data_IF_021251972462
#
_entry.id   IF_021251972462
#
_cell.length_a   1.000
_cell.length_b   1.000
_cell.length_c   1.000
_cell.angle_alpha   90.00
_cell.angle_beta   90.00
_cell.angle_gamma   90.00
#
_symmetry.space_group_name_H-M   'P 1'
#
loop_
_entity.id
_entity.type
_entity.pdbx_description
1 polymer ?
#
# COMPACT_ATOMS: atom_id res chain seq x y z
N UNK A 1 -69.52 6.95 -39.96
CA UNK A 1 -68.18 7.63 -39.21
C UNK A 1 -68.30 7.37 -37.44
N UNK A 2 -66.50 6.00 -37.36
CA UNK A 2 -66.42 6.00 -36.42
C UNK A 2 -64.89 6.72 -36.03
N UNK A 3 -65.46 7.68 -34.66
CA UNK A 3 -64.36 7.80 -33.89
C UNK A 3 -63.40 7.19 -33.09
N UNK A 4 -62.31 7.31 -33.13
CA UNK A 4 -61.46 5.85 -32.56
C UNK A 4 -60.89 7.57 -31.45
N UNK A 5 -61.04 6.76 -30.04
CA UNK A 5 -60.91 7.24 -29.31
C UNK A 5 -59.01 6.91 -28.69
N UNK A 6 -58.03 7.78 -28.74
CA UNK A 6 -56.33 7.66 -28.52
C UNK A 6 -56.41 7.44 -27.38
N UNK A 7 -56.09 6.45 -26.63
CA UNK A 7 -55.72 6.51 -25.33
C UNK A 7 -53.85 6.63 -24.93
N UNK A 8 -54.30 8.29 -24.32
CA UNK A 8 -52.35 8.15 -23.75
C UNK A 8 -52.52 7.59 -22.31
N UNK A 9 -51.68 6.76 -22.44
CA UNK A 9 -51.32 6.03 -21.55
C UNK A 9 -49.97 7.19 -21.00
N UNK A 10 -50.22 7.72 -19.63
CA UNK A 10 -49.13 8.62 -19.40
C UNK A 10 -47.97 7.54 -18.83
N UNK A 11 -46.72 7.43 -19.38
CA UNK A 11 -45.51 6.90 -18.96
C UNK A 11 -45.17 7.61 -17.58
N UNK A 12 -45.43 6.83 -16.45
CA UNK A 12 -45.12 7.16 -15.39
C UNK A 12 -43.42 7.23 -15.03
N UNK A 13 -42.58 8.17 -15.28
CA UNK A 13 -41.15 8.53 -15.30
C UNK A 13 -41.00 7.55 -13.83
N UNK A 14 -40.83 6.47 -13.26
CA UNK A 14 -40.30 6.70 -12.03
C UNK A 14 -38.83 6.46 -12.00
N UNK A 15 -38.37 7.83 -11.32
CA UNK A 15 -36.96 8.30 -10.89
C UNK A 15 -36.83 7.21 -9.79
N UNK A 16 -35.82 6.25 -10.38
CA UNK A 16 -35.20 5.34 -8.96
C UNK A 16 -34.28 6.52 -8.45
N UNK A 17 -34.93 6.76 -7.41
CA UNK A 17 -34.36 7.66 -6.22
C UNK A 17 -33.50 6.10 -5.58
N UNK A 18 -32.40 5.90 -6.46
CA UNK A 18 -31.69 4.83 -5.97
C UNK A 18 -30.81 5.55 -3.67
N UNK A 19 -31.19 4.50 -3.28
CA UNK A 19 -31.22 4.41 -2.45
C UNK A 19 -29.68 5.56 -2.21
N UNK A 20 -29.40 6.56 -1.85
CA UNK A 20 -28.73 7.29 -1.23
C UNK A 20 -27.65 6.89 -0.40
N UNK A 21 -26.19 7.04 -0.69
CA UNK A 21 -25.95 6.16 -0.21
C UNK A 21 -25.94 7.13 1.37
N UNK A 22 -25.51 6.11 2.43
CA UNK A 22 -25.68 6.51 3.88
C UNK A 22 -23.94 6.83 4.51
N UNK A 23 -24.04 7.94 3.61
CA UNK A 23 -22.55 8.82 3.09
C UNK A 23 -22.26 10.20 4.10
N UNK A 24 -23.63 10.69 3.88
CA UNK A 24 -23.58 12.26 4.46
C UNK A 24 -23.57 13.28 2.94
N UNK A 25 -22.91 14.29 3.82
CA UNK A 25 -22.09 15.27 2.24
C UNK A 25 -21.28 15.02 2.41
N UNK A 26 -20.63 15.21 1.37
CA UNK A 26 -19.23 15.98 0.64
C UNK A 26 -18.61 17.11 1.55
N UNK A 27 -17.32 16.96 1.92
CA UNK A 27 -16.95 18.14 2.82
C UNK A 27 -15.48 18.00 1.84
N UNK A 28 -15.07 18.59 0.75
CA UNK A 28 -13.98 18.88 -0.04
C UNK A 28 -13.04 19.87 0.28
N UNK A 29 -13.33 20.96 1.01
CA UNK A 29 -12.30 21.55 1.36
C UNK A 29 -12.66 22.48 3.07
N UNK A 30 -13.77 21.43 3.65
CA UNK A 30 -13.97 22.67 4.70
C UNK A 30 -15.69 23.67 4.51
N UNK A 31 -15.64 23.39 2.92
CA UNK A 31 -17.47 24.08 2.56
C UNK A 31 -18.04 22.97 1.90
N UNK A 32 -19.30 23.96 1.70
CA UNK A 32 -20.01 23.22 0.46
C UNK A 32 -19.56 24.08 -0.74
N UNK A 33 -20.64 23.80 -1.12
CA UNK A 33 -20.34 23.64 -3.33
C UNK A 33 -20.94 25.64 -3.05
N UNK A 34 -21.83 25.36 -1.74
CA UNK A 34 -22.63 26.99 -1.98
C UNK A 34 -21.85 27.71 -0.82
N UNK A 35 -20.47 27.99 -0.43
CA UNK A 35 -19.24 28.20 0.34
C UNK A 35 -19.84 28.40 2.08
N UNK A 36 -20.86 27.47 2.26
CA UNK A 36 -21.72 27.37 3.89
C UNK A 36 -20.06 26.40 4.22
N UNK A 37 -19.57 26.84 5.44
CA UNK A 37 -18.40 26.12 6.60
C UNK A 37 -18.88 25.00 6.83
N UNK A 38 -18.43 23.68 6.68
CA UNK A 38 -19.01 22.54 6.86
C UNK A 38 -17.74 22.06 8.35
N UNK A 39 -18.30 21.45 9.56
CA UNK A 39 -17.27 21.29 10.34
C UNK A 39 -17.15 19.61 10.44
N UNK A 40 -15.53 19.17 10.07
CA UNK A 40 -14.97 17.96 10.03
C UNK A 40 -13.52 17.94 9.39
N UNK A 41 -13.33 16.74 8.85
CA UNK A 41 -12.19 17.12 8.33
C UNK A 41 -12.43 16.75 6.60
N UNK A 42 -11.46 17.50 6.00
CA UNK A 42 -11.89 17.63 3.81
C UNK A 42 -11.26 16.64 3.69
N UNK A 43 -11.91 15.45 2.32
CA UNK A 43 -11.58 14.57 1.77
C UNK A 43 -10.42 14.92 0.69
N UNK A 44 -10.02 16.24 0.72
CA UNK A 44 -9.12 17.34 -0.16
C UNK A 44 -7.96 17.07 0.97
N UNK A 45 -7.48 16.88 1.81
CA UNK A 45 -6.85 16.81 3.22
C UNK A 45 -6.24 15.89 2.81
N UNK A 46 -4.46 16.59 2.52
CA UNK A 46 -3.21 15.59 2.05
C UNK A 46 -2.48 15.19 3.39
N UNK A 47 -1.93 14.04 3.16
CA UNK A 47 -1.27 13.70 4.38
C UNK A 47 0.24 12.67 4.00
N UNK A 48 0.95 12.97 4.26
CA UNK A 48 2.16 11.72 3.92
C UNK A 48 2.68 11.01 4.94
N UNK A 49 3.70 10.16 4.26
CA UNK A 49 3.50 9.09 5.09
C UNK A 49 5.14 9.59 5.93
N UNK A 50 5.39 9.09 7.23
CA UNK A 50 6.58 9.47 7.70
C UNK A 50 7.53 8.87 7.17
N UNK A 51 7.84 7.40 6.56
CA UNK A 51 9.07 7.27 6.35
C UNK A 51 9.75 7.75 4.80
N UNK A 52 9.24 7.98 3.70
CA UNK A 52 9.48 8.07 2.70
C UNK A 52 8.67 9.71 2.01
N UNK A 53 7.35 10.38 3.07
CA UNK A 53 7.02 11.46 2.60
C UNK A 53 6.02 11.03 1.53
N UNK A 54 5.55 9.48 1.10
CA UNK A 54 4.74 9.71 0.09
C UNK A 54 3.01 10.34 0.52
N UNK A 55 2.65 10.92 -0.52
CA UNK A 55 2.08 11.85 -0.29
C UNK A 55 0.22 11.43 -0.46
N UNK A 56 -0.86 11.11 0.41
CA UNK A 56 -2.04 10.92 -0.05
C UNK A 56 -3.12 11.54 0.75
N UNK A 57 -4.25 11.88 0.02
CA UNK A 57 -4.98 12.43 0.61
C UNK A 57 -5.52 11.43 1.77
N UNK A 58 -5.87 12.24 3.21
CA UNK A 58 -6.28 11.26 4.32
C UNK A 58 -6.84 10.01 4.36
N UNK A 59 -8.18 10.25 3.91
CA UNK A 59 -9.06 9.15 3.40
C UNK A 59 -8.37 7.73 2.42
N UNK A 60 -7.71 8.13 1.27
CA UNK A 60 -7.07 7.36 0.77
C UNK A 60 -6.12 6.62 1.25
N UNK A 61 -4.81 7.40 2.02
CA UNK A 61 -4.21 6.80 3.22
C UNK A 61 -4.32 5.74 4.28
N UNK A 62 -5.81 6.50 4.59
CA UNK A 62 -6.16 5.29 6.44
C UNK A 62 -6.52 4.39 5.39
N UNK A 63 -7.36 3.97 4.20
CA UNK A 63 -7.51 2.99 3.62
C UNK A 63 -6.41 1.52 2.83
N UNK A 64 -5.45 2.90 2.65
CA UNK A 64 -4.13 2.21 2.46
C UNK A 64 -3.31 1.16 3.44
N UNK A 65 -3.43 2.23 4.42
CA UNK A 65 -2.73 1.85 5.89
C UNK A 65 -3.22 0.51 6.64
N UNK A 66 -4.48 0.70 6.75
CA UNK A 66 -5.64 0.09 7.16
C UNK A 66 -5.12 -1.85 7.10
N UNK A 67 -4.60 -2.18 5.76
CA UNK A 67 -3.84 -3.49 5.71
C UNK A 67 -3.02 -3.80 4.92
N UNK A 68 -2.04 -3.17 5.96
CA UNK A 68 -0.58 -3.30 5.41
C UNK A 68 -0.19 -2.62 4.03
N UNK A 69 -0.63 -1.09 3.79
CA UNK A 69 -0.71 -0.81 2.13
C UNK A 69 -1.16 -1.15 1.21
N UNK A 70 -2.51 -1.44 1.66
CA UNK A 70 -3.18 -1.66 0.84
C UNK A 70 -2.83 -3.56 0.38
N UNK A 71 -1.70 -4.13 0.32
CA UNK A 71 -1.13 -5.05 0.24
C UNK A 71 -1.77 -5.94 0.16
N UNK A 72 -1.93 -6.80 1.86
CA UNK A 72 -2.54 -7.78 2.51
C UNK A 72 -4.43 -7.78 2.31
N UNK A 73 -4.93 -6.96 2.57
CA UNK A 73 -6.37 -7.33 2.08
C UNK A 73 -7.20 -6.91 1.43
N UNK A 74 -6.49 -5.97 0.39
CA UNK A 74 -7.15 -5.22 -0.71
C UNK A 74 -6.17 -5.19 -2.48
N UNK A 75 -5.31 -6.32 -1.75
CA UNK A 75 -4.52 -5.87 -3.70
C UNK A 75 -4.79 -6.67 -4.19
N UNK A 76 -4.75 -6.75 -5.46
CA UNK A 76 -4.77 -7.46 -6.67
C UNK A 76 -3.46 -9.03 -6.47
N UNK A 77 -2.57 -8.97 -5.90
CA UNK A 77 -1.59 -9.65 -5.22
C UNK A 77 -1.94 -10.53 -3.84
N UNK A 78 -3.10 -9.83 -3.00
CA UNK A 78 -3.82 -10.77 -2.75
C UNK A 78 -4.36 -11.65 -2.60
N UNK A 79 -4.41 -13.11 -3.07
CA UNK A 79 -5.27 -14.20 -3.39
C UNK A 79 -5.55 -14.85 -2.50
N UNK A 80 -6.15 -15.94 -2.54
CA UNK A 80 -6.97 -16.81 -1.78
C UNK A 80 -6.89 -16.38 -0.21
N UNK A 81 -6.08 -17.17 0.70
CA UNK A 81 -6.03 -17.27 2.02
C UNK A 81 -5.10 -15.70 2.57
N UNK A 82 -4.49 -15.13 1.69
CA UNK A 82 -4.03 -13.92 1.77
C UNK A 82 -4.99 -12.75 2.24
N UNK A 83 -5.44 -13.31 1.50
CA UNK A 83 -6.96 -11.84 1.74
C UNK A 83 -7.26 -11.93 3.01
N UNK A 84 -7.02 -10.95 4.45
CA UNK A 84 -7.58 -10.86 5.56
C UNK A 84 -9.02 -10.66 5.48
N UNK A 85 -9.87 -11.43 5.38
CA UNK A 85 -11.72 -11.01 5.88
C UNK A 85 -12.08 -10.29 4.38
N UNK A 86 -11.58 -10.37 3.75
CA UNK A 86 -12.19 -9.97 2.00
C UNK A 86 -12.24 -10.69 0.84
N UNK A 87 -13.21 -11.10 0.32
CA UNK A 87 -13.38 -11.59 -0.67
C UNK A 87 -12.71 -11.27 -2.53
N UNK A 88 -12.41 -12.03 -3.04
CA UNK A 88 -11.53 -11.87 -4.06
C UNK A 88 -12.53 -10.87 -4.81
N UNK A 89 -12.12 -10.31 -6.00
CA UNK A 89 -12.35 -9.10 -6.64
C UNK A 89 -12.77 -7.70 -6.02
N UNK A 90 -12.76 -7.93 -4.86
CA UNK A 90 -12.61 -6.73 -3.96
C UNK A 90 -11.42 -5.81 -3.71
N UNK A 91 -10.67 -5.55 -4.74
CA UNK A 91 -9.65 -4.86 -4.21
C UNK A 91 -9.87 -3.27 -4.41
N UNK A 92 -8.97 -2.97 -3.72
CA UNK A 92 -9.09 -1.26 -3.03
C UNK A 92 -7.79 -0.34 -2.79
N UNK A 93 -7.08 -1.19 -3.71
CA UNK A 93 -5.33 -0.88 -3.77
C UNK A 93 -5.61 0.58 -4.36
N UNK A 94 -5.00 1.60 -3.47
CA UNK A 94 -5.30 2.92 -4.18
C UNK A 94 -3.86 3.51 -3.84
N UNK A 95 -2.79 2.53 -3.91
CA UNK A 95 -1.18 3.16 -4.02
C UNK A 95 -1.12 3.89 -5.41
N UNK A 96 -0.06 5.01 -5.27
CA UNK A 96 -0.19 5.57 -6.27
C UNK A 96 0.15 4.74 -7.91
N UNK A 97 0.08 5.21 -8.67
CA UNK A 97 0.26 4.58 -10.17
C UNK A 97 1.99 4.84 -10.38
N UNK A 98 2.32 6.23 -9.77
CA UNK A 98 4.15 6.59 -9.81
C UNK A 98 4.60 7.27 -9.15
N UNK A 99 5.73 6.90 -7.91
CA UNK A 99 6.52 7.89 -7.17
C UNK A 99 8.00 7.82 -7.26
N UNK A 100 8.16 9.86 -8.13
CA UNK A 100 9.40 9.40 -8.09
C UNK A 100 10.51 9.23 -7.60
N UNK A 101 10.77 9.13 -6.00
CA UNK A 101 11.06 8.73 -5.42
C UNK A 101 11.62 7.23 -5.29
N UNK A 102 10.96 6.27 -6.21
CA UNK A 102 11.47 5.02 -6.32
C UNK A 102 11.66 4.61 -8.10
N UNK A 103 10.75 5.43 -9.07
CA UNK A 103 11.37 5.57 -10.49
C UNK A 103 11.07 6.78 -11.25
N UNK A 104 12.47 7.63 -11.39
CA UNK A 104 12.71 8.69 -11.83
C UNK A 104 11.95 9.27 -12.90
N UNK A 105 11.24 8.37 -13.99
CA UNK A 105 10.60 8.22 -15.23
C UNK A 105 8.88 8.75 -14.64
N UNK A 106 8.47 8.89 -13.41
CA UNK A 106 7.35 9.09 -12.82
C UNK A 106 7.59 11.04 -13.15
N UNK A 107 8.68 11.45 -12.87
CA UNK A 107 8.80 12.79 -13.42
C UNK A 107 8.44 13.26 -14.75
N UNK A 108 8.62 12.65 -15.65
CA UNK A 108 8.05 12.55 -17.06
C UNK A 108 7.16 11.77 -17.90
N UNK A 109 6.66 10.67 -17.15
CA UNK A 109 5.97 9.10 -17.42
C UNK A 109 5.51 9.06 -18.88
N UNK A 110 5.70 10.41 -19.40
CA UNK A 110 4.44 10.38 -20.64
C UNK A 110 3.09 10.06 -20.69
N UNK A 111 2.57 10.73 -21.95
CA UNK A 111 0.81 10.30 -21.73
C UNK A 111 0.29 8.62 -22.33
N UNK A 112 -0.45 8.51 -21.59
CA UNK A 112 -1.56 7.36 -21.94
C UNK A 112 -1.62 7.25 -23.59
N UNK A 113 -2.20 8.14 -24.25
CA UNK A 113 -2.88 8.26 -25.31
C UNK A 113 -1.98 7.43 -26.74
N UNK A 114 -2.31 6.67 -26.54
CA UNK A 114 -1.82 5.93 -27.92
C UNK A 114 -1.80 4.35 -27.54
N UNK A 115 -1.34 3.23 -28.43
CA UNK A 115 -1.10 1.77 -28.35
C UNK A 115 -0.09 1.31 -27.73
N UNK A 116 0.80 2.34 -27.39
CA UNK A 116 2.05 1.66 -26.45
C UNK A 116 1.25 1.73 -24.97
N UNK A 117 1.58 0.72 -24.51
CA UNK A 117 0.83 0.50 -22.83
C UNK A 117 2.56 0.95 -22.06
N UNK A 118 3.17 1.30 -21.65
CA UNK A 118 3.91 1.70 -20.56
C UNK A 118 3.54 0.69 -19.12
N UNK A 119 4.55 0.66 -18.68
CA UNK A 119 4.45 0.29 -16.86
C UNK A 119 3.48 1.19 -15.87
N UNK A 120 4.17 2.35 -16.42
CA UNK A 120 2.83 3.64 -15.71
C UNK A 120 1.44 3.94 -16.18
N UNK A 121 1.19 3.39 -17.42
CA UNK A 121 -0.27 3.66 -18.16
C UNK A 121 -1.44 2.49 -17.45
N UNK A 122 0.12 1.05 -17.59
CA UNK A 122 -0.84 -0.09 -16.59
C UNK A 122 -0.91 0.23 -15.34
N UNK A 123 -0.21 0.70 -14.64
CA UNK A 123 -0.61 1.24 -13.08
C UNK A 123 -1.47 2.13 -12.67
N UNK A 124 -1.77 3.09 -13.99
CA UNK A 124 -3.09 4.58 -13.50
C UNK A 124 -3.74 3.74 -14.18
N UNK A 125 -3.75 2.74 -15.27
CA UNK A 125 -5.35 2.17 -15.31
C UNK A 125 -5.68 0.72 -14.07
N UNK A 126 -4.69 -0.18 -13.30
CA UNK A 126 -4.78 -0.29 -12.13
C UNK A 126 -5.71 0.74 -10.98
N UNK A 127 -5.07 1.88 -10.86
CA UNK A 127 -5.48 2.89 -9.69
C UNK A 127 -6.99 3.41 -10.14
N UNK A 128 -7.26 3.62 -11.30
CA UNK A 128 -8.25 4.04 -12.15
C UNK A 128 -9.25 2.92 -11.96
N UNK A 129 -8.85 1.39 -12.22
CA UNK A 129 -10.05 0.38 -11.82
C UNK A 129 -10.41 0.44 -10.59
N UNK A 130 -9.37 0.32 -9.45
CA UNK A 130 -9.36 0.24 -8.28
C UNK A 130 -10.54 1.35 -7.63
N UNK A 131 -9.92 2.67 -7.95
CA UNK A 131 -11.12 3.76 -7.59
C UNK A 131 -12.26 3.57 -7.42
N UNK A 132 -12.88 3.12 -8.90
CA UNK A 132 -13.96 3.16 -9.81
C UNK A 132 -14.86 2.07 -8.51
N UNK A 133 -13.84 1.09 -8.14
CA UNK A 133 -14.89 -0.05 -7.71
C UNK A 133 -14.60 0.62 -5.94
N UNK A 134 -13.46 1.29 -5.34
CA UNK A 134 -14.03 1.62 -3.99
C UNK A 134 -14.76 2.69 -4.04
N UNK A 135 -15.20 3.12 -5.09
CA UNK A 135 -16.02 4.60 -5.27
C UNK A 135 -17.58 3.69 -5.20
N UNK A 136 -17.94 2.60 -6.38
CA UNK A 136 -18.85 1.64 -6.34
C UNK A 136 -19.19 1.03 -4.92
N UNK A 137 -18.37 0.66 -4.44
CA UNK A 137 -18.68 -0.05 -2.59
C UNK A 137 -18.47 0.74 -1.70
N UNK A 138 -18.40 1.93 -1.77
CA UNK A 138 -18.07 3.07 -0.76
C UNK A 138 -19.68 3.06 0.20
N UNK A 139 -20.93 2.79 0.37
CA UNK A 139 -22.13 2.61 1.20
C UNK A 139 -21.35 1.47 2.18
N UNK A 140 -20.45 0.37 1.60
CA UNK A 140 -20.87 -1.13 2.41
C UNK A 140 -19.32 -0.60 3.12
N UNK A 141 -18.48 -0.35 2.17
CA UNK A 141 -17.15 -0.24 2.97
C UNK A 141 -17.28 0.17 4.34
N UNK A 142 -17.92 1.77 4.44
CA UNK A 142 -18.29 2.63 5.36
C UNK A 142 -19.07 1.85 6.91
N UNK A 143 -19.94 0.75 6.04
CA UNK A 143 -20.58 -0.28 6.75
C UNK A 143 -19.97 -1.02 7.46
N UNK A 144 -19.06 -1.82 7.15
CA UNK A 144 -18.04 -3.01 7.51
C UNK A 144 -16.88 -1.82 8.22
N UNK A 145 -16.45 -0.61 8.50
CA UNK A 145 -15.52 0.08 8.80
C UNK A 145 -16.71 0.31 10.37
N UNK A 146 -17.16 0.61 10.14
CA UNK A 146 -18.30 0.74 11.63
C UNK A 146 -18.59 -0.09 11.88
N UNK A 147 -19.02 -1.51 11.48
CA UNK A 147 -19.13 -2.04 12.38
C UNK A 147 -17.36 -3.31 12.61
N UNK A 148 -16.59 -2.70 12.40
CA UNK A 148 -15.36 -2.97 13.34
C UNK A 148 -14.81 -4.21 12.24
N UNK A 149 -15.40 -5.07 11.16
CA UNK A 149 -15.31 -6.01 10.03
C UNK A 149 -13.63 -5.65 9.59
N UNK A 150 -13.35 -3.93 9.43
CA UNK A 150 -12.81 -3.74 8.25
C UNK A 150 -11.71 -2.51 9.08
N UNK A 151 -10.34 -2.59 10.01
CA UNK A 151 -9.83 -3.73 9.45
C UNK A 151 -10.20 -4.67 10.20
N UNK A 152 -10.59 -5.99 9.80
CA UNK A 152 -10.67 -7.15 10.41
C UNK A 152 -10.03 -8.10 11.91
N UNK A 153 -10.62 -7.18 12.94
CA UNK A 153 -10.04 -8.09 14.14
C UNK A 153 -8.70 -7.82 14.39
N UNK A 154 -7.69 -8.99 15.02
CA UNK A 154 -6.84 -8.76 15.63
C UNK A 154 -5.94 -9.04 14.43
N UNK A 155 -6.36 -10.21 12.81
CA UNK A 155 -5.99 -10.06 12.28
C UNK A 155 -5.44 -8.68 11.06
N UNK A 156 -6.33 -7.71 11.41
CA UNK A 156 -6.44 -6.33 10.54
C UNK A 156 -5.37 -5.48 11.73
N UNK A 157 -5.56 -5.65 12.94
CA UNK A 157 -4.56 -4.54 13.96
C UNK A 157 -2.97 -5.23 13.70
N UNK A 158 -2.87 -6.87 12.97
CA UNK A 158 -1.68 -7.44 12.99
C UNK A 158 -0.64 -6.85 11.55
N UNK A 159 -1.69 -6.71 10.77
CA UNK A 159 -1.10 -6.57 9.22
C UNK A 159 -1.25 -4.94 9.22
N UNK A 160 -1.51 -4.42 9.95
CA UNK A 160 -1.62 -2.73 10.06
C UNK A 160 0.10 -1.89 9.28
N UNK A 161 0.17 -1.17 8.37
CA UNK A 161 1.22 -0.64 8.38
C UNK A 161 1.29 0.37 9.68
N UNK A 162 1.77 0.45 10.44
CA UNK A 162 2.15 0.93 11.58
C UNK A 162 3.07 2.27 11.33
N UNK A 163 3.23 2.50 10.29
CA UNK A 163 4.15 3.60 9.68
C UNK A 163 3.12 4.78 9.77
N UNK A 164 3.45 5.62 10.55
CA UNK A 164 2.97 7.10 10.81
C UNK A 164 2.53 7.64 9.55
N UNK A 165 1.21 8.37 9.65
CA UNK A 165 1.05 9.39 8.52
C UNK A 165 0.79 10.92 9.04
N UNK A 166 1.42 11.62 8.51
CA UNK A 166 1.10 13.12 9.03
C UNK A 166 0.46 13.82 8.64
N UNK A 167 0.03 14.84 8.56
CA UNK A 167 -0.43 16.20 8.35
C UNK A 167 0.80 17.33 7.66
N UNK A 168 0.72 18.42 6.67
CA UNK A 168 1.17 19.33 6.77
C UNK A 168 1.80 20.45 8.05
N UNK A 169 1.32 20.52 9.08
CA UNK A 169 1.61 20.87 10.73
C UNK A 169 2.17 19.95 11.43
N UNK A 170 2.50 18.80 10.62
CA UNK A 170 3.32 17.65 11.78
C UNK A 170 1.99 16.81 12.87
N UNK A 171 1.00 17.21 13.05
CA UNK A 171 0.22 16.26 13.63
C UNK A 171 -0.21 15.37 12.72
N UNK A 172 -0.02 13.72 13.38
CA UNK A 172 -0.42 12.34 12.82
C UNK A 172 -1.76 12.21 12.70
N UNK A 173 -1.96 11.67 11.63
CA UNK A 173 -3.27 11.28 11.12
C UNK A 173 -4.14 10.31 12.35
N UNK A 174 -5.37 10.26 12.86
CA UNK A 174 -6.05 9.34 13.60
C UNK A 174 -5.74 7.83 12.86
N UNK A 175 -5.37 6.73 13.39
CA UNK A 175 -5.30 5.32 13.30
C UNK A 175 -6.58 4.64 13.54
N UNK A 176 -7.02 3.62 12.77
CA UNK A 176 -8.31 2.56 13.35
C UNK A 176 -7.57 1.71 14.50
N UNK A 177 -6.35 2.07 15.14
CA UNK A 177 -5.95 1.46 16.53
C UNK A 177 -6.84 1.84 17.88
N UNK A 178 -6.61 1.08 18.92
CA UNK A 178 -6.97 1.11 20.36
C UNK A 178 -8.05 2.80 20.38
N UNK A 179 -9.27 2.57 20.79
CA UNK A 179 -10.11 3.76 21.63
C UNK A 179 -9.57 4.21 22.69
N UNK A 180 -8.41 4.12 22.73
CA UNK A 180 -8.87 5.06 24.34
C UNK A 180 -8.62 7.13 24.17
N UNK A 181 -8.51 7.44 22.97
CA UNK A 181 -8.52 8.55 22.37
C UNK A 181 -9.33 8.99 22.03
N UNK A 182 -10.23 8.21 21.50
CA UNK A 182 -11.06 8.23 20.14
C UNK A 182 -11.28 9.00 19.02
N UNK A 183 -9.49 8.54 18.52
CA UNK A 183 -9.00 8.32 17.52
C UNK A 183 -9.45 7.70 16.50
N UNK A 184 -10.23 6.84 16.85
CA UNK A 184 -10.98 5.66 16.13
C UNK A 184 -12.17 6.29 15.10
N UNK A 185 -13.42 7.37 15.77
CA UNK A 185 -14.12 7.70 15.67
C UNK A 185 -14.21 8.73 14.26
N UNK A 186 -12.59 9.56 14.92
CA UNK A 186 -12.02 10.45 13.94
C UNK A 186 -11.46 9.98 12.59
N UNK A 187 -10.88 8.75 12.60
CA UNK A 187 -10.58 8.11 11.28
C UNK A 187 -11.56 7.44 10.90
N UNK A 188 -12.89 7.06 11.18
CA UNK A 188 -14.20 6.40 10.89
C UNK A 188 -14.79 8.36 9.98
N UNK A 189 -14.64 9.33 10.09
CA UNK A 189 -15.16 10.22 9.93
C UNK A 189 -14.42 10.48 8.62
N UNK A 190 -13.03 10.37 9.14
CA UNK A 190 -12.38 10.87 7.32
C UNK A 190 -12.70 10.28 6.00
N UNK A 191 -12.37 8.60 6.35
CA UNK A 191 -12.77 7.86 5.51
C UNK A 191 -14.67 8.42 4.86
N UNK A 192 -15.55 8.35 5.95
CA UNK A 192 -16.57 8.62 5.74
C UNK A 192 -17.15 9.79 4.24
N UNK A 193 -16.24 10.76 4.76
CA UNK A 193 -16.24 11.85 3.96
C UNK A 193 -15.45 11.85 2.67
N UNK A 194 -14.15 11.33 2.80
CA UNK A 194 -13.53 10.95 1.95
C UNK A 194 -13.75 10.38 0.57
N UNK A 195 -15.02 8.79 1.00
CA UNK A 195 -15.79 7.97 0.38
C UNK A 195 -17.33 8.84 -0.30
N UNK A 196 -17.29 10.07 1.03
CA UNK A 196 -18.93 10.64 0.25
C UNK A 196 -18.29 11.49 -0.58
N UNK A 197 -16.83 12.18 -0.93
CA UNK A 197 -16.39 12.91 -1.95
C UNK A 197 -16.05 11.89 -3.27
N UNK A 198 -16.86 11.18 -3.32
CA UNK A 198 -16.46 9.92 -4.73
C UNK A 198 -15.05 9.72 -4.50
N UNK A 199 -13.96 9.40 -3.36
CA UNK A 199 -12.87 8.89 -2.83
C UNK A 199 -11.70 9.25 -3.74
N UNK A 200 -11.72 10.69 -3.70
CA UNK A 200 -10.22 11.61 -4.41
C UNK A 200 -9.30 10.72 -4.27
N UNK A 201 -8.34 11.09 -5.38
CA UNK A 201 -6.90 9.81 -5.41
C UNK A 201 -5.83 10.61 -5.87
N UNK A 202 -4.74 10.83 -4.76
CA UNK A 202 -3.40 11.09 -5.63
C UNK A 202 -2.67 9.79 -6.28
N UNK A 203 -2.70 10.39 -7.71
CA UNK A 203 -2.46 9.12 -8.96
C UNK A 203 -0.62 8.93 -8.59
N UNK A 204 -0.48 10.42 -8.78
CA UNK A 204 1.09 10.39 -9.03
C UNK A 204 2.08 11.64 -7.82
N UNK A 205 3.44 11.41 -7.40
CA UNK A 205 4.18 12.05 -6.50
C UNK A 205 5.29 12.10 -7.46
N UNK A 206 5.94 13.33 -7.29
CA UNK A 206 7.16 14.00 -7.81
C UNK A 206 8.15 14.54 -6.63
N UNK A 207 9.66 14.77 -6.90
CA UNK A 207 10.48 14.69 -5.59
C UNK A 207 10.08 16.67 -5.35
N UNK A 208 9.90 17.16 -4.19
CA UNK A 208 9.51 18.54 -4.23
C UNK A 208 11.05 19.04 -4.29
N UNK A 209 10.73 20.18 -5.63
CA UNK A 209 11.89 20.38 -5.67
C UNK A 209 12.64 22.04 -4.54
N UNK A 210 11.74 22.03 -3.84
CA UNK A 210 12.00 22.57 -2.70
C UNK A 210 10.93 22.77 -1.33
N UNK A 211 11.41 23.03 -0.31
CA UNK A 211 10.82 22.21 0.72
C UNK A 211 9.25 23.23 0.95
N UNK A 212 9.39 24.70 0.36
CA UNK A 212 8.13 25.18 0.29
C UNK A 212 7.45 24.32 -0.79
N UNK A 213 7.40 24.13 -1.79
CA UNK A 213 6.68 23.06 -2.75
C UNK A 213 6.11 21.58 -2.01
N UNK A 214 6.59 21.25 -0.91
CA UNK A 214 6.36 19.52 -0.38
C UNK A 214 4.75 19.90 -0.05
N UNK A 215 3.87 18.58 -0.68
CA UNK A 215 2.90 18.86 -0.27
C UNK A 215 1.44 19.59 -1.02
N UNK A 216 2.14 20.47 -1.78
CA UNK A 216 1.78 21.29 -3.18
C UNK A 216 1.19 20.10 -4.41
N UNK A 217 0.72 20.70 -4.88
CA UNK A 217 0.51 20.51 -6.39
C UNK A 217 1.39 20.22 -7.51
N UNK A 218 1.94 18.99 -8.37
CA UNK A 218 2.51 19.00 -9.33
C UNK A 218 1.87 19.07 -10.78
N UNK A 219 2.98 19.46 -11.75
CA UNK A 219 2.45 19.10 -12.63
C UNK A 219 1.15 18.47 -13.63
N UNK A 220 0.58 18.56 -13.78
CA UNK A 220 -0.93 17.40 -14.16
C UNK A 220 -0.73 16.94 -15.44
N UNK A 221 -1.09 15.44 -15.61
CA UNK A 221 -0.17 14.44 -17.04
C UNK A 221 -2.09 13.79 -17.01
N UNK A 222 -2.56 14.52 -18.39
CA UNK A 222 -3.99 13.65 -18.82
C UNK A 222 -4.91 13.48 -17.67
N UNK A 223 -5.18 14.84 -16.91
CA UNK A 223 -5.55 15.40 -15.60
C UNK A 223 -5.77 14.67 -14.80
N UNK A 224 -4.59 13.77 -14.08
CA UNK A 224 -4.36 12.71 -13.26
C UNK A 224 -3.96 13.99 -11.68
N UNK A 225 -4.37 13.61 -10.85
CA UNK A 225 -4.04 14.22 -9.69
C UNK A 225 -2.27 13.83 -8.78
N UNK A 226 -1.60 15.16 -9.28
CA UNK A 226 -0.15 14.94 -8.74
C UNK A 226 -0.08 15.73 -7.59
N UNK A 227 0.80 15.23 -6.76
CA UNK A 227 1.47 15.75 -5.44
C UNK A 227 3.01 15.48 -5.20
N UNK A 228 3.40 16.81 -4.82
CA UNK A 228 5.24 16.74 -4.51
C UNK A 228 5.27 15.89 -3.22
N UNK A 229 6.36 15.29 -2.94
CA UNK A 229 6.64 14.35 -1.83
C UNK A 229 6.43 15.71 -0.77
N UNK A 230 5.82 15.08 0.67
CA UNK A 230 6.28 15.61 1.98
C UNK A 230 7.89 15.53 2.53
N UNK A 231 7.87 16.06 3.23
CA UNK A 231 8.77 15.90 4.42
C UNK A 231 9.42 14.59 4.07
N UNK A 232 10.80 13.72 3.56
CA UNK A 232 11.02 12.55 4.44
C UNK A 232 11.30 12.57 5.47
N UNK A 233 10.91 11.66 6.20
CA UNK A 233 11.45 11.42 7.64
C UNK A 233 12.55 10.48 7.99
N UNK A 234 12.40 9.78 9.43
CA UNK A 234 13.39 9.18 9.70
C UNK A 234 13.41 7.93 9.12
N UNK A 235 14.88 8.06 8.51
CA UNK A 235 15.14 6.66 7.75
C UNK A 235 15.20 5.29 9.01
N UNK A 236 14.99 4.46 8.68
CA UNK A 236 15.34 3.08 9.57
C UNK A 236 16.81 3.45 9.96
N UNK A 237 17.13 3.31 11.39
CA UNK A 237 18.71 3.26 11.78
C UNK A 237 19.30 1.93 11.14
N UNK A 238 20.37 2.11 10.90
CA UNK A 238 21.04 0.99 10.80
C UNK A 238 21.20 -0.31 11.57
N UNK A 239 20.15 -0.83 11.98
CA UNK A 239 20.43 -1.81 12.88
C UNK A 239 19.27 -2.78 12.31
N UNK A 240 19.41 -3.85 12.87
CA UNK A 240 18.27 -5.10 11.89
C UNK A 240 16.63 -5.01 12.46
N UNK A 241 17.01 -4.67 13.72
CA UNK A 241 15.56 -4.46 14.22
C UNK A 241 14.75 -3.23 13.86
N UNK A 242 15.44 -2.15 13.38
CA UNK A 242 14.56 -0.99 12.99
C UNK A 242 14.11 -1.41 11.77
N UNK A 243 15.37 -1.95 10.89
CA UNK A 243 15.21 -2.04 9.01
C UNK A 243 13.97 -3.34 9.01
N UNK A 244 14.20 -4.33 9.87
CA UNK A 244 13.15 -5.42 10.24
C UNK A 244 11.59 -4.96 9.97
N UNK A 245 11.44 -3.62 11.20
CA UNK A 245 10.04 -3.41 11.16
C UNK A 245 9.55 -2.53 10.72
N UNK A 246 10.53 -1.73 9.82
CA UNK A 246 10.19 -0.48 8.76
C UNK A 246 10.02 -0.97 7.69
N UNK A 247 10.92 -2.08 7.13
CA UNK A 247 10.93 -1.98 5.17
C UNK A 247 10.43 -3.67 5.20
N UNK A 248 10.84 -4.78 5.96
CA UNK A 248 11.04 -6.24 5.78
C UNK A 248 9.68 -7.09 6.38
N UNK A 249 9.22 -6.32 7.19
CA UNK A 249 7.12 -6.37 7.78
C UNK A 249 6.99 -5.94 6.85
N UNK A 250 6.46 -5.16 6.71
CA UNK A 250 5.86 -3.94 6.01
C UNK A 250 5.65 -3.82 4.57
N UNK A 251 6.70 -4.71 3.57
CA UNK A 251 6.84 -4.43 2.32
C UNK A 251 7.49 -5.52 1.12
N UNK A 252 8.25 -6.73 2.89
CA UNK A 252 8.97 -8.16 2.26
C UNK A 252 7.75 -9.05 2.38
N UNK A 253 7.67 -9.25 3.40
CA UNK A 253 7.17 -10.39 3.87
C UNK A 253 5.71 -11.50 3.25
N UNK A 254 4.62 -10.13 3.00
CA UNK A 254 3.41 -10.52 1.91
C UNK A 254 4.21 -11.51 0.88
N UNK A 255 5.22 -11.32 0.05
CA UNK A 255 5.62 -12.21 -0.62
C UNK A 255 6.52 -13.60 -0.38
N UNK A 256 7.68 -12.85 0.91
CA UNK A 256 8.25 -13.88 0.97
C UNK A 256 8.53 -14.20 2.01
N UNK A 257 6.95 -14.26 3.18
CA UNK A 257 6.89 -14.88 4.19
C UNK A 257 6.18 -16.70 4.13
N UNK A 258 6.30 -17.56 5.12
CA UNK A 258 6.44 -18.53 4.76
C UNK A 258 4.86 -19.34 4.39
N UNK A 259 4.42 -20.51 4.23
CA UNK A 259 3.03 -20.83 4.06
C UNK A 259 2.76 -21.26 5.55
N UNK A 260 1.70 -20.18 5.83
CA UNK A 260 1.19 -20.97 7.48
C UNK A 260 0.38 -21.94 7.17
N UNK A 261 0.08 -22.30 8.68
CA UNK A 261 -0.44 -23.28 9.06
C UNK A 261 -2.02 -23.24 8.56
N UNK A 262 -2.94 -21.82 8.09
CA UNK A 262 -4.25 -22.25 8.43
C UNK A 262 -4.33 -23.02 6.53
N UNK A 263 -4.68 -24.07 6.86
CA UNK A 263 -4.90 -25.38 5.44
C UNK A 263 -4.63 -24.27 3.94
N UNK A 264 -4.35 -23.25 3.70
CA UNK A 264 -4.03 -22.51 2.43
C UNK A 264 -2.31 -22.54 2.56
N UNK A 265 -1.87 -23.23 0.99
CA UNK A 265 -0.49 -22.87 1.07
C UNK A 265 -0.74 -21.56 0.28
N UNK A 266 0.56 -21.16 0.68
CA UNK A 266 0.61 -19.42 0.12
C UNK A 266 0.50 -19.55 -1.25
N UNK A 267 -0.16 -19.00 -1.48
CA UNK A 267 -0.37 -19.11 -3.22
C UNK A 267 0.39 -18.32 -4.16
N UNK A 268 1.26 -17.13 -3.59
CA UNK A 268 2.56 -16.73 -4.40
C UNK A 268 3.38 -17.38 -4.02
N UNK A 269 3.59 -18.64 -3.09
CA UNK A 269 4.33 -19.28 -3.11
C UNK A 269 3.55 -20.87 -3.42
N UNK A 270 2.64 -21.17 -4.06
CA UNK A 270 2.18 -22.32 -4.21
C UNK A 270 2.70 -23.57 -3.89
N UNK A 271 4.32 -23.86 -4.19
CA UNK A 271 5.29 -24.76 -4.46
C UNK A 271 5.54 -25.17 -2.75
N UNK A 272 6.00 -24.18 -1.86
CA UNK A 272 7.04 -24.08 -0.95
C UNK A 272 7.98 -23.41 -1.80
N UNK A 273 8.56 -23.19 -2.81
CA UNK A 273 9.49 -22.42 -3.56
C UNK A 273 9.07 -21.22 -3.62
N UNK A 274 9.50 -20.22 -2.94
CA UNK A 274 9.31 -18.59 -2.57
C UNK A 274 10.24 -18.22 -3.48
N UNK A 275 9.80 -17.03 -4.65
CA UNK A 275 10.11 -16.49 -5.38
C UNK A 275 11.34 -15.36 -5.22
N UNK A 276 12.35 -15.50 -6.24
CA UNK A 276 13.33 -14.87 -5.50
C UNK A 276 14.25 -15.17 -5.05
N UNK A 277 14.40 -16.59 -5.36
CA UNK A 277 16.18 -16.94 -5.24
C UNK A 277 16.85 -16.63 -3.46
N UNK A 278 15.99 -17.05 -2.63
CA UNK A 278 16.72 -17.12 -1.46
C UNK A 278 16.39 -18.37 -1.42
N UNK A 279 17.22 -19.32 0.17
CA UNK A 279 16.79 -20.65 0.36
C UNK A 279 15.83 -21.03 0.51
N UNK A 280 15.02 -22.18 0.59
CA UNK A 280 13.36 -22.40 1.37
C UNK A 280 14.20 -22.59 3.02
N UNK A 281 15.14 -22.86 2.98
CA UNK A 281 15.81 -22.98 4.35
C UNK A 281 16.48 -21.85 4.98
N UNK A 282 16.57 -20.49 4.43
CA UNK A 282 16.45 -19.13 5.04
C UNK A 282 15.76 -18.78 5.16
N UNK A 283 14.71 -18.93 4.45
CA UNK A 283 13.07 -18.02 4.58
C UNK A 283 11.97 -18.68 5.30
N UNK A 284 12.36 -19.84 5.68
CA UNK A 284 12.01 -20.66 6.99
C UNK A 284 12.39 -20.31 8.34
N UNK A 285 13.25 -19.19 8.51
CA UNK A 285 13.98 -19.11 9.10
C UNK A 285 12.95 -17.15 9.44
N UNK A 286 12.13 -16.67 8.39
CA UNK A 286 11.62 -15.99 8.30
C UNK A 286 10.10 -16.10 8.84
N UNK A 287 9.80 -17.85 9.20
CA UNK A 287 8.87 -18.49 10.21
C UNK A 287 8.81 -18.18 11.23
N UNK A 288 8.25 -16.90 11.63
CA UNK A 288 7.84 -16.59 12.98
C UNK A 288 7.22 -17.68 13.78
N UNK A 289 6.72 -18.67 13.23
CA UNK A 289 5.98 -19.46 13.73
C UNK A 289 6.44 -20.16 15.12
N UNK A 290 7.19 -20.02 15.34
CA UNK A 290 7.46 -20.50 17.30
C UNK A 290 6.64 -20.79 17.83
N UNK A 291 6.95 -21.60 19.14
CA UNK A 291 6.32 -22.31 20.02
C UNK A 291 4.87 -21.56 20.51
N UNK A 292 4.60 -20.20 20.08
CA UNK A 292 3.76 -19.07 20.18
C UNK A 292 3.77 -18.06 18.74
N UNK A 293 3.17 -18.74 17.43
CA UNK A 293 3.17 -17.82 16.25
C UNK A 293 2.57 -16.50 16.89
N UNK A 294 2.15 -15.89 18.08
CA UNK A 294 1.28 -14.87 18.25
C UNK A 294 2.24 -13.78 19.03
N UNK A 295 3.75 -14.11 19.51
CA UNK A 295 5.10 -13.32 19.90
C UNK A 295 5.42 -12.43 19.06
N UNK A 296 5.01 -11.24 18.34
CA UNK A 296 5.63 -10.46 17.68
C UNK A 296 7.09 -9.51 18.36
N UNK A 297 6.95 -10.27 19.95
CA UNK A 297 8.31 -9.00 20.32
C UNK A 297 9.60 -9.50 20.47
N UNK A 298 9.83 -10.03 19.41
CA UNK A 298 11.17 -10.74 19.26
C UNK A 298 11.55 -11.00 17.56
N UNK A 299 10.48 -10.89 16.59
CA UNK A 299 10.53 -11.46 15.57
C UNK A 299 11.79 -10.67 14.44
N UNK A 300 12.06 -9.42 15.04
CA UNK A 300 13.06 -8.90 14.49
C UNK A 300 14.41 -9.50 14.24
N UNK A 301 14.74 -10.15 16.07
CA UNK A 301 16.03 -10.82 16.16
C UNK A 301 16.11 -12.81 15.58
N UNK A 302 14.55 -13.11 15.22
CA UNK A 302 14.10 -14.81 15.32
C UNK A 302 14.94 -14.35 13.45
N UNK A 303 14.81 -13.49 13.01
CA UNK A 303 14.35 -13.26 11.63
C UNK A 303 15.92 -12.93 10.26
N UNK A 304 16.44 -12.82 11.46
CA UNK A 304 18.16 -12.37 11.14
C UNK A 304 18.65 -13.28 10.48
N UNK A 305 18.51 -14.82 11.18
CA UNK A 305 18.96 -16.01 10.27
C UNK A 305 18.82 -16.44 9.09
N UNK A 306 17.10 -15.45 8.78
CA UNK A 306 16.90 -15.69 7.70
C UNK A 306 17.58 -15.51 5.75
N UNK A 307 18.32 -13.77 6.73
CA UNK A 307 18.49 -13.34 5.34
C UNK A 307 20.48 -13.29 5.38
N UNK A 308 20.87 -13.31 6.74
CA UNK A 308 22.29 -13.55 6.81
C UNK A 308 22.96 -14.93 6.36
N UNK A 309 23.83 -14.44 5.99
CA UNK A 309 24.78 -15.51 5.16
C UNK A 309 24.17 -16.80 4.96
N UNK A 310 22.92 -16.36 4.18
CA UNK A 310 22.13 -17.95 3.56
C UNK A 310 22.66 -17.47 2.14
N UNK A 311 22.28 -19.24 1.77
CA UNK A 311 22.66 -19.34 -0.16
C UNK A 311 21.23 -18.48 -0.84
N UNK A 312 21.64 -17.99 -1.99
CA UNK A 312 20.01 -17.79 -2.77
C UNK A 312 19.47 -19.14 -3.01
N UNK A 313 19.95 -19.72 -3.27
CA UNK A 313 18.85 -20.97 -3.48
C UNK A 313 19.54 -22.65 -3.31
N UNK A 314 19.11 -23.22 -2.45
CA UNK A 314 19.76 -24.36 -1.97
C UNK A 314 19.98 -25.56 -3.19
N UNK A 315 18.76 -25.04 -4.32
CA UNK A 315 18.36 -25.92 -5.81
C UNK A 315 17.98 -25.08 -6.80
N UNK A 316 18.31 -25.23 -8.39
CA UNK A 316 17.56 -24.48 -9.43
C UNK A 316 18.35 -23.43 -9.66
N UNK A 317 18.01 -22.82 -11.13
CA UNK A 317 19.18 -21.98 -11.57
C UNK A 317 19.77 -20.95 -10.64
N UNK A 318 20.15 -21.03 -9.41
CA UNK A 318 20.30 -19.82 -8.50
C UNK A 318 21.07 -20.65 -7.68
N UNK A 319 21.51 -21.89 -7.29
CA UNK A 319 22.11 -22.76 -7.14
C UNK A 319 23.42 -22.36 -6.74
N UNK A 320 23.82 -21.88 -5.91
CA UNK A 320 25.35 -21.38 -5.36
C UNK A 320 25.49 -20.10 -6.59
N UNK A 321 24.65 -19.32 -6.55
CA UNK A 321 24.66 -18.03 -7.13
C UNK A 321 24.60 -16.86 -6.61
N UNK A 322 25.18 -16.91 -5.32
CA UNK A 322 25.34 -15.98 -4.78
C UNK A 322 24.41 -16.25 -3.18
N UNK A 323 25.06 -15.22 -1.86
CA UNK A 323 24.20 -15.10 -0.42
C UNK A 323 23.47 -13.92 -0.19
N UNK A 324 22.18 -14.38 0.52
CA UNK A 324 21.36 -13.43 0.58
C UNK A 324 22.15 -12.57 1.35
N UNK A 325 22.27 -12.24 2.03
CA UNK A 325 23.13 -11.22 2.84
C UNK A 325 24.63 -11.36 2.93
N UNK A 326 25.83 -10.85 2.40
CA UNK A 326 27.07 -11.13 2.53
C UNK A 326 27.53 -10.23 3.06
N UNK A 327 28.24 -10.62 4.77
CA UNK A 327 28.46 -9.59 5.60
C UNK A 327 29.90 -9.07 4.83
N UNK A 328 29.38 -7.56 5.34
CA UNK A 328 30.65 -6.10 4.89
C UNK A 328 30.42 -6.35 3.48
N UNK A 329 29.64 -6.87 2.72
CA UNK A 329 29.88 -6.34 1.16
C UNK A 329 28.37 -6.26 0.77
N UNK A 330 27.53 -5.58 1.11
CA UNK A 330 26.55 -5.16 0.35
C UNK A 330 26.04 -4.93 -1.36
N UNK A 331 27.34 -4.43 -1.92
CA UNK A 331 27.79 -4.59 -2.92
C UNK A 331 27.12 -6.43 -3.52
N UNK A 332 28.21 -7.08 -3.18
CA UNK A 332 27.65 -8.74 -3.17
C UNK A 332 26.81 -9.03 -2.76
N UNK A 333 25.91 -8.59 -2.03
CA UNK A 333 24.46 -9.40 -1.26
C UNK A 333 23.41 -9.23 -2.35
N UNK A 334 22.96 -10.52 -2.77
CA UNK A 334 21.83 -10.80 -3.34
C UNK A 334 20.21 -9.38 -3.07
N UNK A 335 20.22 -9.56 -1.70
CA UNK A 335 19.59 -8.19 -1.26
C UNK A 335 19.36 -7.08 -1.58
N UNK A 336 20.26 -6.57 -1.88
CA UNK A 336 20.57 -5.45 -2.42
C UNK A 336 20.65 -4.88 -3.69
N UNK A 337 21.04 -6.05 -4.63
CA UNK A 337 20.35 -6.50 -6.12
C UNK A 337 18.95 -6.64 -6.18
N UNK A 338 18.43 -7.51 -5.54
CA UNK A 338 16.80 -7.08 -5.73
C UNK A 338 16.35 -6.10 -5.26
N UNK A 339 16.41 -5.54 -4.28
CA UNK A 339 15.57 -4.20 -3.88
C UNK A 339 15.90 -3.21 -5.04
N UNK A 340 16.91 -3.18 -5.77
CA UNK A 340 17.38 -2.56 -6.92
C UNK A 340 16.85 -2.69 -7.91
N UNK A 341 16.30 -3.99 -7.94
CA UNK A 341 15.56 -4.56 -9.30
C UNK A 341 16.82 -5.09 -10.65
N UNK A 342 18.09 -5.09 -10.11
CA UNK A 342 19.32 -5.60 -10.71
C UNK A 342 19.74 -6.71 -10.63
N UNK A 343 19.15 -7.47 -9.92
CA UNK A 343 19.77 -8.94 -9.78
C UNK A 343 20.22 -9.81 -10.42
N UNK A 344 21.15 -10.66 -10.03
CA UNK A 344 21.87 -11.73 -11.28
C UNK A 344 21.57 -12.50 -11.25
N UNK A 345 20.29 -13.02 -10.29
CA UNK A 345 19.57 -14.36 -10.45
C UNK A 345 17.99 -14.55 -9.64
N UNK A 346 17.63 -15.35 -10.21
CA UNK A 346 16.27 -15.59 -9.55
C UNK A 346 14.96 -14.78 -10.19
N UNK A 347 14.00 -14.90 -10.20
CA UNK A 347 12.96 -13.69 -10.70
C UNK A 347 13.18 -12.11 -10.52
N UNK A 348 12.58 -11.51 -11.28
CA UNK A 348 12.95 -10.04 -10.73
C UNK A 348 12.15 -9.26 -9.81
N UNK A 349 12.31 -8.54 -8.98
CA UNK A 349 11.92 -8.49 -7.75
C UNK A 349 11.66 -6.79 -7.24
N UNK A 350 10.44 -6.29 -7.49
CA UNK A 350 9.15 -7.48 -6.83
C UNK A 350 8.51 -7.70 -8.44
N UNK A 351 7.81 -9.10 -8.06
CA UNK A 351 7.30 -10.05 -8.70
C UNK A 351 6.73 -9.05 -9.80
N UNK A 352 5.52 -8.43 -9.60
CA UNK A 352 4.31 -7.37 -10.21
C UNK A 352 4.94 -6.19 -11.27
N UNK A 353 6.08 -5.67 -10.57
CA UNK A 353 6.63 -4.76 -11.46
C UNK A 353 7.78 -4.92 -12.24
N UNK A 354 8.67 -5.80 -11.81
CA UNK A 354 10.23 -5.82 -12.30
C UNK A 354 11.39 -4.76 -12.40
N UNK A 355 10.67 -4.18 -11.25
CA UNK A 355 11.19 -2.83 -11.18
C UNK A 355 11.40 -2.07 -9.73
N UNK A 356 12.41 -1.58 -9.11
CA UNK A 356 12.52 -1.33 -7.68
C UNK A 356 11.54 -0.54 -6.91
N UNK A 357 10.77 -1.25 -5.89
CA UNK A 357 10.17 -0.11 -5.14
C UNK A 357 10.48 0.10 -4.18
N UNK A 358 11.67 0.32 -3.45
CA UNK A 358 11.93 1.08 -2.49
C UNK A 358 12.57 1.99 -2.78
N UNK A 359 12.50 2.77 -1.97
CA UNK A 359 13.65 4.59 -2.05
C UNK A 359 15.01 3.76 -1.96
N UNK A 360 15.53 4.54 -2.60
CA UNK A 360 17.30 4.25 -2.87
C UNK A 360 17.78 4.95 -1.49
N UNK A 361 17.20 5.99 -0.79
CA UNK A 361 17.77 6.47 0.94
C UNK A 361 17.48 5.23 1.96
N UNK A 362 16.48 4.47 1.48
CA UNK A 362 15.96 3.10 2.08
C UNK A 362 16.84 1.77 2.24
N UNK A 363 17.22 1.80 0.92
CA UNK A 363 18.14 0.92 0.40
C UNK A 363 19.50 1.16 1.01
N UNK A 364 19.65 2.42 0.62
CA UNK A 364 20.86 2.79 1.79
C UNK A 364 21.54 2.12 3.47
N UNK A 365 20.60 2.07 3.60
CA UNK A 365 20.53 2.03 5.31
C UNK A 365 20.92 0.57 5.13
N UNK A 366 19.94 0.03 4.64
CA UNK A 366 19.96 -1.62 4.02
C UNK A 366 21.52 -2.08 3.83
N UNK A 367 22.24 -1.17 3.16
CA UNK A 367 23.58 -1.57 2.74
C UNK A 367 24.30 -1.14 3.68
N UNK A 368 24.03 -0.05 4.26
CA UNK A 368 24.89 0.37 5.60
C UNK A 368 24.84 -0.61 6.46
N UNK A 369 24.12 -1.20 6.84
CA UNK A 369 23.65 -2.45 7.60
C UNK A 369 24.58 -3.51 7.80
N UNK A 370 24.40 -3.82 6.15
CA UNK A 370 25.54 -5.07 5.92
C UNK A 370 26.66 -4.60 5.68
N UNK A 371 26.98 -3.32 5.35
CA UNK A 371 28.55 -3.08 5.41
C UNK A 371 29.29 -2.83 6.66
N UNK A 372 28.15 -3.20 7.73
CA UNK A 372 28.69 -2.70 9.22
C UNK A 372 29.14 -4.22 9.85
N UNK A 373 28.98 -5.06 8.82
CA UNK A 373 28.71 -6.90 9.30
C UNK A 373 27.38 -7.59 9.05
N UNK A 374 26.43 -6.87 9.28
CA UNK A 374 25.15 -7.45 9.23
C UNK A 374 24.95 -7.66 10.68
N UNK A 375 24.72 -7.06 12.00
CA UNK A 375 24.82 -7.34 13.01
C UNK A 375 23.23 -7.57 13.27
N UNK A 376 23.36 -8.94 14.49
CA UNK A 376 21.51 -8.90 15.26
C UNK A 376 21.74 -8.05 16.66
N UNK A 377 21.12 -7.17 16.60
CA UNK A 377 20.72 -6.13 17.63
C UNK A 377 19.79 -6.57 18.49
#
# INVERSE_FOLDING_TARGET
MRSYLAYVIPLALTLLVGCDRDLGECNLDGRTDEGRVITGPAALDIAYRGTDGLPMYEGQALVQSSCGNGQFCHSTAAERSDRFGVPVGLDFDLALACNEAVDPACADPGSCDGDAQSTYCEQLQRLDSNHRRTNSWAGDMIAEIRNGAMPPGEAGLRVRDDTPWFRPNGSQVPSFGSDETGEIARAKEIVRNWLACAAPIVSRTELAPSEELQLTPCPTIDGETCVYTGPQGALPDPTWSSIYESLIFTSCLLCHGPANSNVDQNPDNPSGMIPGGASPEGLAALDLSGVDPMDTSNWAFDSHAAVFDVPASAEGECEGQGTVVVPNDSAGSLMIQKMRAIQTCGAEMPIATGGQSIPDATINVVAEWIDMGAPND
#
